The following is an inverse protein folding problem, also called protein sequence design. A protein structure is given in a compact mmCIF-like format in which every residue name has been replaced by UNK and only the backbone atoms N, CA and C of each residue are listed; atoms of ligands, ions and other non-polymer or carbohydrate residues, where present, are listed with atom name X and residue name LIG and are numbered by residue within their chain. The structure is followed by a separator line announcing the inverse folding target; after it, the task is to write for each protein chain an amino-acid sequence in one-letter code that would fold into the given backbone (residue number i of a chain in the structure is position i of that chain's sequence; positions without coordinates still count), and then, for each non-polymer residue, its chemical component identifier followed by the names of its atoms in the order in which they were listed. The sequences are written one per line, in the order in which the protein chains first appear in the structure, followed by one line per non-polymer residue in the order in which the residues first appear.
data_IF_619909540700
#
_entry.id   IF_619909540700
#
_cell.length_a   1.000
_cell.length_b   1.000
_cell.length_c   1.000
_cell.angle_alpha   90.00
_cell.angle_beta   90.00
_cell.angle_gamma   90.00
#
_symmetry.space_group_name_H-M   'P 1'
#
loop_
_entity.id
_entity.type
_entity.pdbx_description
1 polymer ?
#
# COMPACT_ATOMS: atom_id res chain seq x y z
N UNK A 1 -27.22 -24.63 2.53
CA UNK A 1 -25.97 -23.43 1.61
C UNK A 1 -24.58 -24.13 1.08
N UNK A 2 -24.37 -24.11 -0.19
CA UNK A 2 -23.42 -25.22 -0.90
C UNK A 2 -21.97 -24.71 -0.24
N UNK A 3 -21.75 -22.98 -0.63
CA UNK A 3 -20.64 -22.76 0.64
C UNK A 3 -20.36 -22.49 1.75
N UNK A 4 -20.97 -23.69 2.33
CA UNK A 4 -20.14 -23.35 3.78
C UNK A 4 -20.13 -25.13 4.30
N UNK A 5 -20.46 -25.54 3.33
CA UNK A 5 -20.05 -27.55 3.30
C UNK A 5 -18.22 -27.60 3.48
N UNK A 6 -17.77 -27.40 4.11
CA UNK A 6 -16.07 -27.55 4.41
C UNK A 6 -15.57 -28.51 4.29
N UNK A 7 -16.70 -29.33 4.21
CA UNK A 7 -15.94 -31.18 3.74
C UNK A 7 -15.67 -31.26 2.13
N UNK A 8 -16.21 -30.33 1.24
CA UNK A 8 -15.84 -30.54 0.30
C UNK A 8 -14.35 -30.12 0.11
N UNK A 9 -13.29 -31.03 -0.58
CA UNK A 9 -11.83 -30.20 -0.98
C UNK A 9 -11.71 -28.93 -1.52
N UNK A 10 -12.92 -28.52 -2.16
CA UNK A 10 -13.05 -27.47 -3.43
C UNK A 10 -13.34 -26.13 -2.11
N UNK A 11 -14.28 -26.46 -1.61
CA UNK A 11 -15.38 -25.39 -0.81
C UNK A 11 -14.18 -25.01 0.16
N UNK A 12 -13.09 -25.85 0.70
CA UNK A 12 -12.31 -25.36 1.50
C UNK A 12 -11.15 -25.11 0.50
N UNK A 13 -10.45 -25.27 -0.30
CA UNK A 13 -9.92 -24.46 -0.94
C UNK A 13 -9.83 -22.72 -1.34
N UNK A 14 -11.40 -22.47 -1.88
CA UNK A 14 -11.67 -21.41 -1.79
C UNK A 14 -11.82 -20.64 -0.64
N UNK A 15 -12.44 -21.36 0.46
CA UNK A 15 -12.13 -20.75 1.74
C UNK A 15 -10.62 -20.30 2.21
N UNK A 16 -9.71 -21.03 1.58
CA UNK A 16 -8.17 -20.73 2.06
C UNK A 16 -7.79 -19.53 1.11
N UNK A 17 -8.45 -19.42 -0.01
CA UNK A 17 -8.14 -18.10 -0.90
C UNK A 17 -8.22 -17.11 -0.86
N UNK A 18 -9.90 -17.29 -0.18
CA UNK A 18 -10.74 -15.82 0.49
C UNK A 18 -9.69 -15.11 1.34
N UNK A 19 -9.35 -16.16 2.30
CA UNK A 19 -8.77 -15.58 3.62
C UNK A 19 -7.46 -15.06 3.63
N UNK A 20 -6.61 -16.07 2.53
CA UNK A 20 -5.49 -15.35 2.17
C UNK A 20 -5.65 -13.72 1.27
N UNK A 21 -6.74 -13.71 0.54
CA UNK A 21 -7.31 -12.24 0.05
C UNK A 21 -7.28 -11.11 0.73
N UNK A 22 -8.40 -11.43 1.78
CA UNK A 22 -8.53 -10.54 2.98
C UNK A 22 -7.71 -9.89 4.36
N UNK A 23 -6.24 -11.03 3.96
CA UNK A 23 -4.78 -10.30 4.81
C UNK A 23 -4.58 -9.71 4.21
N UNK A 24 -4.29 -10.02 3.02
CA UNK A 24 -3.53 -8.84 1.53
C UNK A 24 -4.38 -7.77 1.66
N UNK A 25 -5.49 -7.71 1.45
CA UNK A 25 -6.56 -6.09 2.18
C UNK A 25 -6.19 -5.83 3.49
N UNK A 26 -5.86 -6.59 4.69
CA UNK A 26 -5.75 -5.58 5.23
C UNK A 26 -4.17 -4.89 5.79
N UNK A 27 -3.18 -5.97 5.40
CA UNK A 27 -2.00 -5.46 4.37
C UNK A 27 -2.24 -4.13 4.30
N UNK A 28 -2.68 -4.28 3.00
CA UNK A 28 -2.64 -3.09 2.26
C UNK A 28 -3.18 -1.49 2.85
N UNK A 29 -4.31 -2.00 3.82
CA UNK A 29 -4.79 -0.85 4.65
C UNK A 29 -3.83 -0.49 5.77
N UNK A 30 -2.81 -1.03 6.02
CA UNK A 30 -1.87 -0.78 7.37
C UNK A 30 -0.32 -0.44 6.61
N UNK A 31 0.27 -0.96 5.29
CA UNK A 31 1.21 -0.74 4.81
C UNK A 31 1.36 0.54 3.58
N UNK A 32 0.34 0.57 3.16
CA UNK A 32 0.04 1.76 2.13
C UNK A 32 1.05 3.05 2.99
N UNK A 33 2.22 3.37 1.98
CA UNK A 33 2.43 4.75 2.19
C UNK A 33 2.66 5.81 1.46
N UNK A 34 2.10 6.99 1.60
CA UNK A 34 1.95 8.15 0.36
C UNK A 34 3.03 8.99 0.50
N UNK A 35 3.36 9.51 -0.83
CA UNK A 35 4.09 10.50 -1.00
C UNK A 35 3.75 11.46 -1.65
N UNK A 36 4.17 12.78 -1.00
CA UNK A 36 3.70 14.08 -1.89
C UNK A 36 4.49 14.32 -2.97
N UNK A 37 3.67 14.33 -4.50
CA UNK A 37 4.53 14.84 -5.97
C UNK A 37 4.54 16.38 -5.44
N UNK A 38 5.10 17.05 -6.55
CA UNK A 38 5.18 18.27 -6.81
C UNK A 38 3.88 19.04 -7.19
N UNK A 39 2.76 18.19 -8.08
CA UNK A 39 1.60 18.46 -8.80
C UNK A 39 0.30 18.29 -7.43
N UNK A 40 0.90 18.05 -6.35
CA UNK A 40 0.16 18.47 -4.74
C UNK A 40 -0.64 17.07 -4.83
N UNK A 41 -0.87 15.95 -5.86
CA UNK A 41 -0.87 14.20 -5.69
C UNK A 41 0.06 13.47 -4.74
N UNK A 42 -0.90 12.73 -3.72
CA UNK A 42 -0.35 11.65 -3.03
C UNK A 42 0.13 10.51 -3.72
N UNK A 43 1.07 9.87 -3.94
CA UNK A 43 1.72 8.84 -4.59
C UNK A 43 1.78 7.65 -4.10
N UNK A 44 1.20 6.41 -4.17
CA UNK A 44 1.55 5.23 -3.43
C UNK A 44 2.15 3.86 -3.94
N UNK A 45 3.08 3.50 -3.80
CA UNK A 45 3.51 2.34 -4.48
C UNK A 45 3.55 1.04 -3.75
N UNK A 46 2.81 0.08 -4.57
CA UNK A 46 1.96 -1.10 -3.76
C UNK A 46 2.84 -2.28 -4.97
N UNK A 47 2.64 -3.65 -4.41
CA UNK A 47 3.18 -4.81 -4.89
C UNK A 47 2.69 -6.06 -4.40
N UNK A 48 1.11 -6.25 -3.79
CA UNK A 48 0.44 -7.31 -3.38
C UNK A 48 0.38 -8.78 -4.17
N UNK A 49 0.39 -9.36 -3.40
CA UNK A 49 0.22 -10.91 -3.51
C UNK A 49 -0.93 -11.05 -4.75
N UNK A 50 -1.79 -10.63 -4.31
CA UNK A 50 -3.62 -10.61 -4.79
C UNK A 50 -3.52 -9.58 -5.57
N UNK A 51 -4.64 -9.47 -6.47
CA UNK A 51 -5.25 -8.49 -7.31
C UNK A 51 -6.02 -7.75 -6.23
N UNK A 52 -6.18 -6.78 -5.34
CA UNK A 52 -6.37 -6.12 -3.93
C UNK A 52 -6.80 -4.66 -4.53
N UNK A 53 -5.86 -3.90 -5.41
CA UNK A 53 -6.26 -2.64 -5.78
C UNK A 53 -7.51 -2.53 -5.72
N UNK A 54 -8.59 -2.68 -6.61
CA UNK A 54 -10.14 -2.79 -6.43
C UNK A 54 -11.05 -2.93 -5.20
N UNK A 55 -10.42 -3.84 -4.80
CA UNK A 55 -11.36 -4.02 -2.86
C UNK A 55 -10.53 -3.16 -2.22
N UNK A 56 -9.22 -1.91 -1.90
CA UNK A 56 -8.86 -1.20 -1.04
C UNK A 56 -9.09 -0.04 -1.21
N UNK A 57 -10.10 0.34 -2.73
CA UNK A 57 -10.17 1.87 -3.32
C UNK A 57 -11.13 2.46 -2.24
N UNK A 58 -11.95 1.70 -1.97
CA UNK A 58 -13.73 2.60 -0.89
C UNK A 58 -12.59 2.71 0.15
N UNK A 59 -11.61 1.73 0.90
CA UNK A 59 -10.75 2.38 1.96
C UNK A 59 -10.36 3.78 2.14
N UNK A 60 -9.50 3.95 1.31
CA UNK A 60 -8.68 5.04 0.70
C UNK A 60 -9.48 6.39 0.30
N UNK A 61 -10.34 6.21 -0.71
CA UNK A 61 -11.32 7.42 -0.68
C UNK A 61 -12.11 7.79 0.51
N UNK A 62 -12.69 7.20 1.59
CA UNK A 62 -13.13 6.84 2.56
C UNK A 62 -12.09 7.81 3.86
N UNK A 63 -11.29 7.36 3.85
CA UNK A 63 -10.00 8.01 5.08
C UNK A 63 -9.29 8.81 4.18
N UNK A 64 -9.35 9.50 2.81
CA UNK A 64 -8.54 10.70 2.18
C UNK A 64 -9.25 11.27 1.29
N UNK A 65 -10.41 11.75 1.68
CA UNK A 65 -11.56 12.66 1.06
C UNK A 65 -10.74 13.78 0.60
N UNK A 66 -9.91 14.37 1.12
CA UNK A 66 -9.86 15.91 1.13
C UNK A 66 -8.62 16.05 0.19
N UNK A 67 -7.61 14.95 0.06
CA UNK A 67 -6.24 15.22 -0.61
C UNK A 67 -6.63 14.00 -1.74
N UNK A 68 -6.13 14.55 -3.61
CA UNK A 68 -5.79 13.71 -4.18
C UNK A 68 -4.51 12.99 -3.97
N UNK A 69 -4.80 11.56 -4.54
CA UNK A 69 -4.05 10.04 -4.64
C UNK A 69 -3.92 9.55 -5.92
N UNK A 70 -3.14 8.85 -5.62
CA UNK A 70 -2.93 7.81 -6.84
C UNK A 70 -2.22 6.87 -6.25
N UNK A 71 -2.52 5.34 -6.06
CA UNK A 71 -2.20 4.36 -5.88
C UNK A 71 -1.88 3.23 -7.22
N UNK A 72 -0.64 2.69 -7.18
CA UNK A 72 0.25 1.87 -8.60
C UNK A 72 0.45 0.87 -8.17
N UNK A 73 -0.17 -0.68 -8.93
CA UNK A 73 0.32 -2.07 -8.25
C UNK A 73 1.32 -1.85 -9.37
N UNK A 74 2.85 -2.03 -9.09
CA UNK A 74 4.02 -2.37 -10.14
C UNK A 74 3.93 -3.40 -10.87
N UNK A 75 3.56 -4.99 -10.09
CA UNK A 75 3.23 -6.14 -10.29
C UNK A 75 2.22 -6.07 -11.78
N UNK A 76 1.25 -5.67 -11.53
CA UNK A 76 -0.01 -5.67 -12.53
C UNK A 76 0.01 -4.26 -13.42
N UNK A 77 0.67 -3.51 -13.00
CA UNK A 77 1.14 -2.21 -14.02
C UNK A 77 -0.30 -1.36 -14.47
N UNK A 78 -1.16 -1.28 -12.90
CA UNK A 78 -2.43 -0.52 -13.11
C UNK A 78 -2.45 0.11 -11.98
N UNK A 79 -2.87 0.95 -12.44
CA UNK A 79 -3.58 2.12 -10.62
C UNK A 79 -4.59 2.99 -10.59
N UNK A 80 -4.88 3.13 -9.56
CA UNK A 80 -6.35 4.02 -9.28
C UNK A 80 -5.79 5.25 -8.62
N UNK A 81 -6.57 6.51 -9.24
CA UNK A 81 -6.52 7.65 -9.03
C UNK A 81 -7.49 8.55 -9.10
N UNK A 82 -7.74 9.40 -7.72
CA UNK A 82 -8.62 9.62 -7.05
C UNK A 82 -8.48 11.36 -7.19
N UNK A 83 -9.31 12.08 -7.92
CA UNK A 83 -9.25 13.68 -8.25
C UNK A 83 -10.34 14.24 -7.12
N UNK A 84 -10.65 13.94 -6.16
CA UNK A 84 -11.54 14.58 -5.02
C UNK A 84 -12.96 14.26 -5.33
N UNK A 85 -13.62 13.63 -6.49
CA UNK A 85 -14.65 13.44 -7.09
C UNK A 85 -14.93 12.13 -6.67
N UNK A 86 -13.93 11.53 -7.82
CA UNK A 86 -14.37 10.20 -8.03
C UNK A 86 -12.92 9.29 -7.93
N UNK A 87 -12.50 7.92 -7.99
CA UNK A 87 -11.36 7.33 -8.26
C UNK A 87 -11.98 6.35 -9.65
N UNK A 88 -10.92 6.59 -10.87
CA UNK A 88 -10.67 6.19 -11.58
C UNK A 88 -9.60 4.98 -12.10
N UNK A 89 -9.43 4.00 -12.54
CA UNK A 89 -9.02 2.94 -12.80
C UNK A 89 -7.79 3.20 -14.36
N UNK A 90 -6.52 3.11 -14.46
CA UNK A 90 -5.79 3.65 -15.53
C UNK A 90 -4.84 2.60 -15.81
N UNK A 91 -4.60 2.59 -16.61
CA UNK A 91 -2.88 1.64 -17.26
C UNK A 91 -2.23 2.60 -17.78
N UNK A 92 -1.06 2.58 -17.40
CA UNK A 92 -0.14 3.58 -17.97
C UNK A 92 0.35 2.60 -19.41
N UNK A 93 0.38 3.48 -20.27
CA UNK A 93 0.88 2.96 -21.79
C UNK A 93 2.47 3.07 -21.56
N UNK A 94 2.68 2.50 -22.65
CA UNK A 94 4.49 1.95 -22.25
C UNK A 94 5.83 3.50 -22.25
N UNK A 95 4.78 4.70 -22.25
CA UNK A 95 5.86 6.02 -22.78
C UNK A 95 5.69 6.51 -21.56
N UNK A 96 4.82 6.35 -20.12
CA UNK A 96 4.15 6.80 -18.98
C UNK A 96 4.87 5.79 -17.75
N UNK A 97 5.86 4.87 -18.16
CA UNK A 97 6.37 4.24 -16.93
C UNK A 97 7.32 5.02 -16.21
N UNK A 98 6.64 5.25 -15.45
CA UNK A 98 7.93 6.28 -14.09
C UNK A 98 8.88 5.34 -13.27
N UNK A 99 9.98 5.78 -13.91
CA UNK A 99 11.04 4.84 -13.43
C UNK A 99 11.05 5.13 -11.84
N UNK A 100 11.17 3.61 -11.53
CA UNK A 100 11.42 3.28 -10.11
C UNK A 100 12.30 3.78 -9.44
N UNK A 101 13.44 4.70 -10.16
CA UNK A 101 14.39 5.09 -9.77
C UNK A 101 14.29 6.83 -9.67
N UNK A 102 13.50 7.50 -10.07
CA UNK A 102 13.57 8.94 -10.42
C UNK A 102 12.39 9.84 -9.57
N UNK A 103 12.54 9.74 -7.97
CA UNK A 103 11.53 9.86 -7.14
C UNK A 103 11.79 11.38 -6.21
N UNK A 104 13.12 11.34 -6.46
CA UNK A 104 13.66 12.76 -5.51
C UNK A 104 13.16 14.27 -6.50
N UNK A 105 13.45 14.23 -7.93
CA UNK A 105 13.56 15.26 -8.47
C UNK A 105 11.57 15.69 -8.96
N UNK A 106 10.71 14.70 -8.47
CA UNK A 106 9.05 14.49 -8.55
C UNK A 106 8.84 14.73 -7.74
N UNK A 107 8.81 14.80 -6.66
CA UNK A 107 8.82 15.09 -5.33
C UNK A 107 8.38 16.41 -4.88
N UNK A 108 7.74 16.87 -4.20
CA UNK A 108 7.62 17.99 -3.92
C UNK A 108 8.86 18.53 -2.33
N UNK A 109 9.14 19.36 -2.45
CA UNK A 109 10.61 20.13 -1.74
C UNK A 109 10.26 19.79 -0.11
N UNK A 110 8.82 19.87 0.39
CA UNK A 110 8.81 19.85 1.86
C UNK A 110 8.93 18.63 1.83
N UNK A 111 8.56 17.28 1.14
CA UNK A 111 8.44 15.64 1.49
C UNK A 111 9.57 15.26 1.75
N UNK A 112 10.76 15.59 1.94
CA UNK A 112 11.76 15.19 2.19
C UNK A 112 12.29 15.68 3.57
N UNK A 113 11.66 16.69 3.74
CA UNK A 113 11.70 17.00 5.64
C UNK A 113 10.48 16.10 5.99
N UNK A 114 9.43 15.98 5.77
CA UNK A 114 8.16 14.92 6.51
C UNK A 114 8.93 13.86 6.65
N UNK A 115 9.62 13.21 5.50
CA UNK A 115 10.08 11.62 5.61
C UNK A 115 11.14 12.09 6.71
N UNK A 116 12.00 12.87 7.05
CA UNK A 116 12.74 13.05 7.99
C UNK A 116 12.09 13.45 9.35
N UNK A 117 11.75 13.84 9.38
CA UNK A 117 10.58 14.33 10.92
C UNK A 117 9.80 12.66 11.42
N UNK A 118 9.11 12.07 10.21
CA UNK A 118 8.40 11.05 10.12
C UNK A 118 9.78 9.92 10.99
N UNK A 119 10.63 9.33 10.30
CA UNK A 119 11.95 8.60 10.40
C UNK A 119 12.53 8.83 12.40
N UNK A 120 12.86 10.42 12.81
CA UNK A 120 12.90 10.81 13.98
C UNK A 120 11.50 10.87 14.59
N UNK A 121 10.27 10.96 14.54
CA UNK A 121 9.47 9.97 15.46
C UNK A 121 9.53 8.76 15.51
N UNK A 122 9.29 7.89 14.83
CA UNK A 122 9.08 6.92 14.80
C UNK A 122 10.92 6.15 15.42
N UNK A 123 11.75 6.66 15.67
CA UNK A 123 12.92 6.00 16.15
C UNK A 123 12.71 6.39 17.71
N UNK A 124 12.24 7.72 17.87
CA UNK A 124 12.22 8.07 19.76
C UNK A 124 11.23 7.57 20.05
N UNK A 125 10.02 7.48 19.49
CA UNK A 125 9.07 6.80 20.54
C UNK A 125 9.07 4.96 21.06
N UNK A 126 10.02 4.29 19.85
CA UNK A 126 10.25 3.36 20.07
C UNK A 126 10.82 2.80 21.41
N UNK A 127 10.27 1.63 21.97
CA UNK A 127 11.04 1.40 23.25
C UNK A 127 12.20 0.02 23.26
N UNK A 128 13.04 0.52 23.34
CA UNK A 128 14.05 -0.14 23.06
C UNK A 128 14.18 -1.89 23.59
N UNK A 129 13.26 -1.80 24.97
CA UNK A 129 13.08 -3.20 25.68
C UNK A 129 11.96 -3.98 25.22
N UNK A 130 11.05 -3.82 24.44
CA UNK A 130 10.35 -4.15 23.69
C UNK A 130 10.37 -4.60 22.39
N UNK A 131 11.69 -4.40 21.92
CA UNK A 131 12.20 -5.42 20.82
C UNK A 131 11.95 -6.40 20.67
N UNK A 132 11.40 -6.87 19.46
CA UNK A 132 10.81 -8.28 19.17
C UNK A 132 10.69 -8.45 17.77
N UNK A 133 12.42 -9.18 17.21
CA UNK A 133 12.69 -8.91 16.07
C UNK A 133 11.39 -10.08 14.85
N UNK A 134 11.53 -11.44 15.48
CA UNK A 134 10.70 -12.54 15.13
C UNK A 134 8.99 -12.10 14.87
N UNK A 135 8.74 -11.51 16.12
CA UNK A 135 7.05 -10.91 15.94
C UNK A 135 6.70 -10.10 14.78
N UNK A 136 7.94 -9.12 15.33
CA UNK A 136 8.06 -7.65 13.54
C UNK A 136 8.18 -8.56 12.26
N UNK A 137 8.51 -9.11 11.95
CA UNK A 137 9.11 -10.03 10.77
C UNK A 137 7.78 -10.90 10.19
N UNK A 138 7.10 -11.74 11.76
CA UNK A 138 5.65 -11.93 11.21
C UNK A 138 4.31 -10.70 11.10
N UNK A 139 4.39 -9.63 12.02
CA UNK A 139 3.41 -9.07 11.41
C UNK A 139 3.51 -8.08 10.28
N UNK A 140 4.96 -7.55 10.33
CA UNK A 140 5.21 -7.15 9.11
C UNK A 140 6.03 -7.95 8.06
N UNK A 141 5.79 -8.36 7.45
CA UNK A 141 6.37 -9.03 5.92
C UNK A 141 7.73 -8.20 5.75
N UNK A 142 9.06 -8.67 5.71
CA UNK A 142 9.90 -7.55 4.81
C UNK A 142 9.70 -7.07 3.57
N UNK A 143 8.86 -8.38 2.77
CA UNK A 143 8.84 -7.41 1.56
C UNK A 143 8.05 -6.25 1.12
N UNK A 144 7.41 -5.68 2.13
CA UNK A 144 7.13 -4.63 2.14
C UNK A 144 7.38 -2.88 2.59
N UNK A 145 9.22 -4.03 3.20
CA UNK A 145 9.98 -2.93 3.77
C UNK A 145 10.16 -2.03 2.93
N UNK A 146 10.36 -2.44 1.51
CA UNK A 146 10.70 -1.28 0.45
C UNK A 146 9.93 -0.19 0.43
N UNK A 147 8.54 -0.16 0.69
CA UNK A 147 7.66 0.48 0.48
C UNK A 147 7.57 2.04 1.51
N UNK A 148 8.03 1.17 2.98
CA UNK A 148 8.08 2.07 4.27
C UNK A 148 9.45 3.02 4.75
N UNK A 149 8.66 4.17 4.82
CA UNK A 149 9.97 5.43 4.82
C UNK A 149 10.43 5.41 6.25
N UNK A 150 9.69 4.67 7.12
CA UNK A 150 10.29 4.34 8.29
C UNK A 150 11.97 3.86 7.87
N UNK A 151 11.66 2.10 7.53
CA UNK A 151 12.85 0.91 7.33
C UNK A 151 14.31 1.56 6.83
N UNK A 152 14.54 3.07 6.31
CA UNK A 152 15.87 3.15 5.87
C UNK A 152 16.66 4.40 7.11
#
# INVERSE_FOLDING_TARGET
NILENYGDDRILAISKLVKSVNREIHRMHAFVRFEKMQDDVYFSRIEPDYNVLPLIIKHFRDRYRDQKWMIYDFKRQYGAFYDLEEVQMFEPTESTIIPTRKTAETLHESELQYQKLWQRYFFKTNIPERKNIKLHVQSLPKRYWKYLTEKW
#
